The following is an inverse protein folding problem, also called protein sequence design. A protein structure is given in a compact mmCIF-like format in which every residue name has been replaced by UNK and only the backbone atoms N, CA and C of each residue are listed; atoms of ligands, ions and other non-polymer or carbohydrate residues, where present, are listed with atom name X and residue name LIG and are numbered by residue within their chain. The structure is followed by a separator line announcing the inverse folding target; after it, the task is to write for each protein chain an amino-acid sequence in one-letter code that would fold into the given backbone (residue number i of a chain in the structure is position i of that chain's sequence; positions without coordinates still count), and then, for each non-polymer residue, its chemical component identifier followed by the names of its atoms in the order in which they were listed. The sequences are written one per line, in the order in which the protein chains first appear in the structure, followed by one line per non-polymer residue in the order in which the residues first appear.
data_IF_907447053255
#
_entry.id   IF_907447053255
#
_cell.length_a   1.000
_cell.length_b   1.000
_cell.length_c   1.000
_cell.angle_alpha   90.00
_cell.angle_beta   90.00
_cell.angle_gamma   90.00
#
_symmetry.space_group_name_H-M   'P 1'
#
loop_
_entity.id
_entity.type
_entity.pdbx_description
1 polymer ?
#
# COMPACT_ATOMS: atom_id res chain seq x y z
N UNK A 1 -12.83 -0.40 -33.08
CA UNK A 1 -12.10 -1.68 -33.01
C UNK A 1 -12.20 -2.14 -30.98
N UNK A 2 -12.33 -3.59 -30.65
CA UNK A 2 -12.40 -3.27 -29.54
C UNK A 2 -11.54 -3.48 -28.71
N UNK A 3 -11.58 -3.07 -27.20
CA UNK A 3 -10.30 -2.79 -26.35
C UNK A 3 -10.67 -3.89 -25.61
N UNK A 4 -9.40 -5.13 -25.86
CA UNK A 4 -9.57 -6.51 -25.32
C UNK A 4 -9.62 -6.06 -23.62
N UNK A 5 -10.84 -6.81 -23.10
CA UNK A 5 -11.01 -7.20 -21.98
C UNK A 5 -9.86 -8.55 -21.60
N UNK A 6 -8.32 -7.70 -21.24
CA UNK A 6 -8.13 -9.61 -20.72
C UNK A 6 -8.78 -9.78 -19.01
N UNK A 7 -9.50 -11.43 -19.37
CA UNK A 7 -10.51 -11.63 -18.40
C UNK A 7 -9.14 -11.98 -17.68
N UNK A 8 -9.68 -11.48 -16.05
CA UNK A 8 -9.43 -11.85 -14.62
C UNK A 8 -10.80 -13.10 -14.95
N UNK A 9 -10.03 -14.60 -14.19
CA UNK A 9 -10.99 -15.26 -13.78
C UNK A 9 -12.17 -15.24 -12.84
N UNK A 10 -13.22 -15.20 -12.80
CA UNK A 10 -13.91 -14.58 -11.84
C UNK A 10 -13.46 -15.06 -10.57
N UNK A 11 -13.15 -14.07 -9.91
CA UNK A 11 -12.66 -14.02 -8.40
C UNK A 11 -14.65 -14.14 -7.77
N UNK A 12 -15.16 -15.29 -6.80
CA UNK A 12 -16.50 -15.34 -6.22
C UNK A 12 -16.73 -13.84 -5.70
N UNK A 13 -17.68 -13.34 -6.60
CA UNK A 13 -17.84 -11.54 -5.66
C UNK A 13 -18.69 -11.94 -4.36
N UNK A 14 -18.22 -12.96 -3.96
CA UNK A 14 -19.69 -13.74 -2.59
C UNK A 14 -18.22 -13.91 -1.49
N UNK A 15 -17.13 -13.55 -1.44
CA UNK A 15 -16.34 -14.42 -0.53
C UNK A 15 -15.97 -13.65 0.10
N UNK A 16 -16.35 -11.83 0.24
CA UNK A 16 -16.23 -11.01 0.89
C UNK A 16 -17.37 -10.36 1.67
N UNK A 17 -18.77 -11.00 1.09
CA UNK A 17 -19.98 -10.67 1.45
C UNK A 17 -20.44 -11.48 2.91
N UNK A 18 -20.51 -10.35 3.93
CA UNK A 18 -20.71 -10.47 4.97
C UNK A 18 -19.87 -10.95 6.21
N UNK A 19 -18.65 -10.86 5.36
CA UNK A 19 -17.64 -10.68 5.91
C UNK A 19 -17.05 -9.85 7.25
N UNK A 20 -16.76 -9.46 8.79
CA UNK A 20 -16.10 -8.21 8.85
C UNK A 20 -15.12 -8.28 9.61
N UNK A 21 -14.73 -7.27 8.21
CA UNK A 21 -13.03 -6.76 8.01
C UNK A 21 -13.04 -5.46 8.45
N UNK A 22 -11.45 -5.35 9.83
CA UNK A 22 -11.01 -4.72 9.94
C UNK A 22 -9.82 -3.79 9.61
N UNK A 23 -9.68 -2.66 8.88
CA UNK A 23 -8.98 -2.23 8.17
C UNK A 23 -7.79 -1.26 8.96
N UNK A 24 -6.85 -1.10 9.14
CA UNK A 24 -5.96 0.15 9.42
C UNK A 24 -5.96 0.50 8.42
N UNK A 25 -5.20 2.15 8.62
CA UNK A 25 -4.59 3.05 7.89
C UNK A 25 -5.67 3.07 6.56
N UNK A 26 -7.19 3.24 7.07
CA UNK A 26 -8.26 3.49 5.45
C UNK A 26 -8.24 4.97 5.52
N UNK A 27 -7.32 5.60 5.68
CA UNK A 27 -7.61 7.25 5.35
C UNK A 27 -6.29 7.32 4.40
N UNK A 28 -5.18 6.41 3.83
CA UNK A 28 -4.31 6.23 3.40
C UNK A 28 -4.67 5.69 1.76
N UNK A 29 -3.55 6.26 1.03
CA UNK A 29 -4.02 5.83 -0.43
C UNK A 29 -4.24 4.31 -0.87
N UNK A 30 -3.49 3.55 -0.26
CA UNK A 30 -4.16 1.87 -0.17
C UNK A 30 -5.66 1.30 0.43
N UNK A 31 -5.75 2.20 1.93
CA UNK A 31 -6.46 1.57 2.36
C UNK A 31 -7.88 2.30 2.09
N UNK A 32 -7.54 3.51 1.60
CA UNK A 32 -8.93 4.08 0.90
C UNK A 32 -10.10 3.17 -0.07
N UNK A 33 -9.01 2.64 -0.94
CA UNK A 33 -9.24 2.23 -2.22
C UNK A 33 -9.73 1.01 -1.76
N UNK A 34 -9.21 -0.07 -0.75
CA UNK A 34 -9.19 -1.57 -0.50
C UNK A 34 -11.13 -1.48 0.56
N UNK A 35 -10.74 -0.52 1.52
CA UNK A 35 -12.32 -0.33 2.08
C UNK A 35 -13.25 -0.22 1.09
N UNK A 36 -12.77 1.01 0.28
CA UNK A 36 -14.58 1.03 -0.68
C UNK A 36 -14.78 -0.27 -1.95
N UNK A 37 -13.81 -1.05 -1.97
CA UNK A 37 -14.06 -2.54 -2.98
C UNK A 37 -14.49 -3.51 -1.87
N UNK A 38 -14.34 -3.42 -0.59
CA UNK A 38 -14.61 -4.65 -0.15
C UNK A 38 -15.91 -3.99 0.65
N UNK A 39 -16.61 -2.78 0.77
CA UNK A 39 -18.04 -2.14 0.78
C UNK A 39 -18.66 -2.66 -0.16
N UNK A 40 -18.27 -2.69 -1.51
CA UNK A 40 -18.86 -3.02 -2.79
C UNK A 40 -18.74 -4.81 -2.85
N UNK A 41 -17.65 -5.02 -2.63
CA UNK A 41 -18.29 -6.93 -1.87
C UNK A 41 -19.02 -6.81 -1.07
N UNK A 42 -19.83 -6.21 -0.47
CA UNK A 42 -20.33 -6.54 1.10
C UNK A 42 -19.89 -6.51 2.14
N UNK A 43 -18.74 -6.74 2.15
CA UNK A 43 -18.19 -6.72 3.45
C UNK A 43 -18.80 -5.46 4.47
N UNK A 44 -18.71 -6.11 5.82
CA UNK A 44 -18.69 -5.00 7.01
C UNK A 44 -17.69 -4.67 7.55
N UNK A 45 -17.71 -3.55 7.16
CA UNK A 45 -16.28 -2.99 7.39
C UNK A 45 -15.91 -1.93 8.73
N UNK A 46 -15.17 -2.47 9.72
CA UNK A 46 -14.72 -1.49 10.82
C UNK A 46 -13.09 -0.88 10.16
N UNK A 47 -13.07 0.08 10.55
CA UNK A 47 -11.80 1.02 10.00
C UNK A 47 -11.07 1.47 11.72
N UNK A 48 -10.05 1.86 11.58
CA UNK A 48 -9.36 2.97 13.04
C UNK A 48 -8.71 3.39 12.16
N UNK A 49 -9.11 5.16 12.67
CA UNK A 49 -9.15 6.51 12.39
C UNK A 49 -8.20 7.50 13.29
N UNK A 50 -7.33 7.63 13.24
CA UNK A 50 -6.05 7.94 13.99
C UNK A 50 -6.30 9.64 14.06
N UNK A 51 -6.26 10.21 12.74
CA UNK A 51 -6.46 11.54 12.46
C UNK A 51 -7.47 11.62 11.61
N UNK A 52 -8.17 13.02 11.58
CA UNK A 52 -9.10 13.32 10.89
C UNK A 52 -8.17 13.60 9.30
N UNK A 53 -8.32 13.32 8.62
CA UNK A 53 -7.41 14.14 7.23
C UNK A 53 -9.17 14.27 6.16
N UNK A 54 -9.65 15.84 6.13
CA UNK A 54 -10.72 16.28 5.30
C UNK A 54 -10.19 15.88 4.22
N UNK A 55 -8.95 16.22 3.39
CA UNK A 55 -9.23 15.93 1.98
C UNK A 55 -9.00 14.39 1.84
N UNK A 56 -8.83 13.95 2.45
CA UNK A 56 -8.08 12.33 2.12
C UNK A 56 -9.42 11.82 1.01
N UNK A 57 -8.69 10.85 0.29
CA UNK A 57 -10.08 10.55 -0.66
C UNK A 57 -11.27 9.75 0.36
N UNK A 58 -10.83 9.23 0.96
CA UNK A 58 -11.73 8.56 1.92
C UNK A 58 -12.44 9.30 3.06
N UNK A 59 -12.33 10.68 3.33
CA UNK A 59 -13.14 11.56 3.63
C UNK A 59 -14.09 11.61 2.67
N UNK A 60 -13.53 12.08 1.26
CA UNK A 60 -14.09 13.17 0.19
C UNK A 60 -15.05 12.19 -0.60
N UNK A 61 -14.65 10.51 -0.83
CA UNK A 61 -15.33 9.89 -1.55
C UNK A 61 -17.07 9.36 -0.55
N UNK A 62 -17.30 9.50 0.74
CA UNK A 62 -17.82 8.80 1.20
C UNK A 62 -17.77 7.54 1.51
N UNK A 63 -16.60 7.18 1.76
CA UNK A 63 -16.26 5.70 2.33
C UNK A 63 -16.52 5.48 3.70
N UNK A 64 -15.91 6.61 4.35
CA UNK A 64 -16.01 6.72 5.90
C UNK A 64 -17.37 6.49 6.36
N UNK A 65 -18.54 7.24 5.56
CA UNK A 65 -19.59 7.31 6.50
C UNK A 65 -20.51 5.74 6.05
N UNK A 66 -19.87 4.94 5.47
CA UNK A 66 -20.43 3.29 5.32
C UNK A 66 -19.50 2.86 6.13
N UNK A 67 -18.23 3.21 6.77
CA UNK A 67 -18.09 2.23 7.80
C UNK A 67 -18.68 2.23 9.22
N UNK A 68 -17.99 1.44 10.25
CA UNK A 68 -18.10 1.77 11.51
C UNK A 68 -16.30 2.15 11.43
N UNK A 69 -16.26 2.92 12.65
CA UNK A 69 -15.09 4.05 12.50
C UNK A 69 -14.75 3.90 13.90
N UNK A 70 -13.91 3.50 14.34
CA UNK A 70 -13.30 3.54 15.77
C UNK A 70 -11.82 4.44 15.86
N UNK A 71 -11.53 5.45 16.91
CA UNK A 71 -10.90 6.43 16.79
C UNK A 71 -10.15 6.11 17.83
N UNK A 72 -8.63 5.99 17.14
CA UNK A 72 -7.64 6.21 18.16
C UNK A 72 -6.25 5.68 17.45
N UNK A 73 -5.14 5.54 18.02
CA UNK A 73 -3.89 4.93 17.32
C UNK A 73 -3.92 3.52 17.70
N UNK A 74 -2.89 3.29 16.71
CA UNK A 74 -2.19 1.90 16.42
C UNK A 74 -1.64 0.80 17.68
N UNK A 75 -0.91 1.67 18.80
CA UNK A 75 -0.08 1.30 19.78
C UNK A 75 -1.13 1.17 20.79
N UNK A 76 -2.78 1.17 20.65
CA UNK A 76 -3.68 1.16 21.92
C UNK A 76 -4.05 -0.17 21.89
N UNK A 77 -3.74 -1.11 22.17
CA UNK A 77 -3.87 -2.76 22.07
C UNK A 77 -5.33 -3.34 22.58
N UNK A 78 -5.54 -2.48 23.84
CA UNK A 78 -6.95 -2.11 24.34
C UNK A 78 -8.10 -1.90 23.81
N UNK A 79 -7.71 -0.69 22.92
CA UNK A 79 -8.57 -0.48 21.65
C UNK A 79 -8.89 -1.13 21.03
N UNK A 80 -7.52 -1.93 20.08
CA UNK A 80 -7.77 -3.13 18.95
C UNK A 80 -8.56 -4.16 19.69
N UNK A 81 -8.07 -4.67 20.76
CA UNK A 81 -8.90 -5.76 21.03
C UNK A 81 -10.23 -5.82 21.28
N UNK A 82 -10.75 -4.71 22.06
CA UNK A 82 -11.97 -4.50 22.30
C UNK A 82 -12.74 -4.00 20.88
N UNK A 83 -12.30 -3.36 20.01
CA UNK A 83 -12.59 -3.30 18.34
C UNK A 83 -13.15 -4.36 17.84
N UNK A 84 -12.02 -5.34 18.34
CA UNK A 84 -12.00 -6.79 16.80
C UNK A 84 -13.25 -7.46 17.92
N UNK A 85 -13.22 -7.38 19.21
CA UNK A 85 -14.34 -8.25 19.91
C UNK A 85 -15.65 -7.42 19.75
N UNK A 86 -15.98 -6.39 19.60
CA UNK A 86 -17.15 -5.91 19.74
C UNK A 86 -17.98 -5.34 18.28
N UNK A 87 -16.73 -5.71 17.25
CA UNK A 87 -17.44 -6.01 15.96
C UNK A 87 -17.50 -7.68 15.15
N UNK A 88 -17.02 -7.96 16.00
CA UNK A 88 -16.84 -9.85 15.46
C UNK A 88 -15.91 -9.71 14.80
N UNK A 89 -15.08 -9.05 14.20
CA UNK A 89 -14.12 -8.91 13.34
C UNK A 89 -13.64 -10.66 13.43
N UNK A 90 -13.85 -11.04 11.69
CA UNK A 90 -12.92 -12.33 10.96
C UNK A 90 -11.70 -11.93 10.63
N UNK A 91 -11.90 -10.87 9.39
CA UNK A 91 -10.89 -10.34 8.94
C UNK A 91 -9.65 -9.08 9.02
N UNK A 92 -8.43 -8.95 9.15
CA UNK A 92 -7.69 -8.10 9.77
C UNK A 92 -6.75 -7.92 8.29
N UNK A 93 -6.82 -6.40 7.60
CA UNK A 93 -6.10 -5.29 6.65
C UNK A 93 -5.35 -4.68 7.39
N UNK A 94 -3.96 -4.85 8.17
CA UNK A 94 -3.23 -4.08 8.65
C UNK A 94 -2.21 -2.84 7.70
N UNK A 95 -2.79 -2.04 7.17
CA UNK A 95 -1.97 -0.97 6.61
C UNK A 95 -1.50 0.15 6.96
N UNK A 96 -1.90 0.30 8.25
CA UNK A 96 -1.35 1.88 8.77
C UNK A 96 0.03 1.37 9.41
N UNK A 97 -0.03 2.55 8.70
CA UNK A 97 2.40 3.18 8.97
C UNK A 97 2.04 4.17 8.74
N UNK A 98 3.56 4.69 9.51
CA UNK A 98 4.17 5.81 9.12
C UNK A 98 5.00 5.45 7.69
N UNK A 99 4.56 5.81 6.83
CA UNK A 99 5.27 5.77 5.56
C UNK A 99 5.80 6.72 4.79
N UNK A 100 6.22 7.71 5.13
CA UNK A 100 6.80 9.10 4.48
C UNK A 100 8.23 8.93 5.18
N UNK A 101 9.27 8.60 4.22
CA UNK A 101 10.58 7.94 4.56
C UNK A 101 11.52 9.50 5.25
N UNK A 102 11.23 10.77 4.66
CA UNK A 102 11.24 11.82 5.24
C UNK A 102 10.96 11.90 6.60
N UNK A 103 10.06 11.39 7.05
CA UNK A 103 9.49 12.13 8.22
C UNK A 103 9.67 10.74 9.28
N UNK A 104 10.33 9.74 8.74
CA UNK A 104 11.14 8.55 9.30
C UNK A 104 12.26 9.26 9.86
N UNK A 105 13.39 9.73 9.06
CA UNK A 105 14.45 10.25 8.90
C UNK A 105 14.51 11.16 9.69
N UNK A 106 13.11 12.14 10.17
CA UNK A 106 13.49 13.60 11.21
C UNK A 106 12.76 12.55 12.88
N UNK A 107 11.93 11.94 12.64
CA UNK A 107 11.25 11.09 14.03
C UNK A 107 11.19 9.52 13.55
N UNK A 108 12.48 9.29 13.89
CA UNK A 108 12.62 7.57 14.23
C UNK A 108 11.84 6.97 15.00
N UNK A 109 11.43 7.34 16.17
CA UNK A 109 11.13 6.75 17.65
C UNK A 109 9.31 6.98 16.85
N UNK A 110 8.87 8.15 16.55
CA UNK A 110 7.53 8.13 15.92
C UNK A 110 6.91 6.85 14.98
N UNK A 111 8.07 6.75 14.22
CA UNK A 111 8.18 5.66 12.96
C UNK A 111 7.92 4.27 13.67
N UNK A 112 8.97 4.04 14.77
CA UNK A 112 8.93 2.34 15.31
C UNK A 112 7.82 2.57 16.15
N UNK A 113 7.60 3.58 16.89
CA UNK A 113 6.02 3.29 17.37
C UNK A 113 4.85 2.82 16.69
N UNK A 114 4.68 3.63 15.51
CA UNK A 114 3.25 3.42 14.88
C UNK A 114 3.68 2.16 13.83
N UNK A 115 4.90 1.21 13.36
CA UNK A 115 5.21 0.61 12.65
C UNK A 115 5.27 -0.70 13.28
N UNK A 116 6.47 -0.76 14.42
CA UNK A 116 6.85 -1.63 15.31
C UNK A 116 6.04 -2.03 16.10
N UNK A 117 5.38 -1.15 17.11
CA UNK A 117 4.50 -1.54 18.00
C UNK A 117 3.40 -1.36 17.83
N UNK A 118 2.73 -0.86 17.06
CA UNK A 118 1.53 -0.53 16.17
C UNK A 118 1.64 -2.30 15.87
N UNK A 119 1.92 -2.69 15.09
CA UNK A 119 2.34 -4.10 14.39
C UNK A 119 2.08 -5.12 15.60
N UNK A 120 2.89 -5.03 16.67
CA UNK A 120 2.74 -6.38 17.76
C UNK A 120 1.72 -6.01 18.36
N UNK A 121 1.06 -4.99 19.25
CA UNK A 121 -0.27 -4.13 19.33
C UNK A 121 -1.26 -4.71 19.12
N UNK A 122 -1.19 -4.93 17.58
CA UNK A 122 -2.57 -5.27 16.51
C UNK A 122 -2.58 -7.37 16.51
N UNK A 123 -1.18 -7.29 16.33
CA UNK A 123 -1.06 -8.97 16.31
C UNK A 123 -1.45 -9.63 17.99
N UNK A 124 -1.22 -8.97 18.99
CA UNK A 124 -1.47 -9.11 19.68
C UNK A 124 -3.24 -9.30 20.46
N UNK A 125 -3.77 -8.08 19.48
CA UNK A 125 -4.91 -8.26 20.02
C UNK A 125 -5.55 -9.35 19.27
N UNK A 126 -5.56 -10.00 17.70
CA UNK A 126 -5.75 -10.64 17.13
C UNK A 126 -5.59 -12.26 17.84
N UNK A 127 -4.23 -12.35 18.19
CA UNK A 127 -4.17 -13.44 18.89
C UNK A 127 -5.16 -13.61 20.00
N UNK A 128 -5.19 -12.53 20.85
CA UNK A 128 -6.25 -12.76 21.68
C UNK A 128 -7.94 -12.99 21.33
N UNK A 129 -8.09 -12.83 20.27
CA UNK A 129 -9.67 -13.02 19.73
C UNK A 129 -9.86 -14.41 19.30
N UNK A 130 -8.49 -15.18 19.23
CA UNK A 130 -8.40 -16.67 19.11
C UNK A 130 -8.80 -16.98 17.34
N UNK A 131 -10.15 -18.27 17.14
CA UNK A 131 -10.18 -19.05 16.31
C UNK A 131 -11.37 -17.70 15.78
N UNK A 132 -11.79 -16.82 16.24
CA UNK A 132 -12.11 -16.02 15.36
C UNK A 132 -12.00 -15.50 14.21
N UNK A 133 -10.67 -15.03 14.78
CA UNK A 133 -9.82 -14.28 13.38
C UNK A 133 -9.40 -15.19 12.36
N UNK A 134 -9.90 -15.26 11.00
CA UNK A 134 -9.44 -16.65 10.43
C UNK A 134 -8.49 -16.02 9.21
N UNK A 135 -8.26 -14.69 9.33
CA UNK A 135 -7.33 -13.90 8.33
C UNK A 135 -6.29 -12.50 8.90
N UNK A 136 -5.32 -12.36 8.73
CA UNK A 136 -4.65 -11.29 9.39
C UNK A 136 -3.56 -10.47 8.09
N UNK A 137 -3.79 -9.87 6.80
CA UNK A 137 -3.12 -9.57 5.91
C UNK A 137 -1.85 -8.51 6.51
N UNK A 138 -0.50 -8.06 6.75
CA UNK A 138 -0.17 -7.42 6.93
C UNK A 138 0.78 -6.73 5.70
N UNK A 139 0.62 -5.48 6.22
CA UNK A 139 1.57 -4.40 4.60
C UNK A 139 2.96 -4.33 5.42
N UNK A 140 3.97 -4.92 4.61
CA UNK A 140 5.37 -4.66 4.07
C UNK A 140 5.71 -3.95 3.23
N UNK A 141 6.85 -3.64 2.97
CA UNK A 141 7.76 -3.33 1.85
C UNK A 141 8.41 -3.74 0.96
N UNK A 142 8.84 -3.79 -0.22
CA UNK A 142 9.79 -3.90 -0.81
C UNK A 142 11.51 -3.18 -0.16
N UNK A 143 10.88 -2.15 0.44
CA UNK A 143 12.10 -1.70 1.42
C UNK A 143 12.26 -2.21 2.54
N UNK A 144 11.62 -2.95 3.31
CA UNK A 144 12.10 -4.63 3.86
C UNK A 144 13.40 -4.98 3.83
N UNK A 145 13.59 -5.53 2.17
CA UNK A 145 14.51 -6.20 2.05
C UNK A 145 16.06 -5.06 1.94
N UNK A 146 16.01 -4.03 2.17
CA UNK A 146 17.46 -2.76 2.01
C UNK A 146 17.87 -3.06 0.96
N UNK A 147 18.98 -2.85 0.68
CA UNK A 147 19.96 -2.59 -0.56
C UNK A 147 20.84 -4.01 -0.72
N UNK A 148 20.63 -4.61 -1.52
CA UNK A 148 21.36 -5.91 -1.92
C UNK A 148 21.66 -5.71 -3.61
N UNK A 149 23.02 -6.69 -3.82
CA UNK A 149 23.79 -6.39 -5.07
C UNK A 149 22.85 -7.46 -5.93
N UNK A 150 22.04 -8.12 -5.78
CA UNK A 150 21.00 -9.26 -6.47
C UNK A 150 19.85 -8.49 -7.07
N UNK A 151 19.01 -8.36 -7.59
CA UNK A 151 17.71 -7.83 -8.17
C UNK A 151 17.34 -8.88 -9.64
N UNK A 152 15.99 -9.07 -9.52
CA UNK A 152 14.71 -8.78 -8.29
C UNK A 152 15.08 -9.06 -7.06
N UNK A 153 14.39 -8.70 -6.44
CA UNK A 153 14.25 -9.23 -5.02
C UNK A 153 13.10 -10.70 -4.77
N UNK A 154 13.58 -11.67 -4.62
CA UNK A 154 12.97 -12.73 -4.18
C UNK A 154 12.36 -12.60 -2.61
N UNK A 155 10.83 -13.49 -2.24
CA UNK A 155 10.36 -13.54 -0.97
C UNK A 155 11.60 -14.06 0.08
N UNK A 156 12.59 -14.81 -0.41
CA UNK A 156 13.83 -15.63 0.52
C UNK A 156 15.02 -14.50 0.59
N UNK A 157 14.94 -13.00 -0.05
CA UNK A 157 16.27 -12.13 0.01
C UNK A 157 15.80 -11.88 1.76
N UNK A 158 17.14 -12.02 2.13
CA UNK A 158 17.25 -11.45 3.53
C UNK A 158 16.31 -10.01 3.74
N UNK A 159 15.68 -9.77 5.31
CA UNK A 159 15.52 -8.60 5.36
C UNK A 159 16.15 -7.62 6.00
N UNK A 160 17.01 -6.74 5.11
CA UNK A 160 18.26 -5.39 5.75
C UNK A 160 17.75 -4.42 5.48
N UNK A 161 16.89 -4.04 6.40
CA UNK A 161 16.50 -2.56 6.46
C UNK A 161 17.56 -1.90 7.07
N UNK A 162 17.61 -0.73 6.34
CA UNK A 162 18.95 0.24 7.00
C UNK A 162 18.55 1.64 7.67
N UNK A 163 17.65 2.00 7.10
CA UNK A 163 17.09 3.61 7.76
C UNK A 163 15.99 3.32 8.16
N UNK A 164 15.25 4.27 9.00
CA UNK A 164 14.54 3.84 9.98
C UNK A 164 12.47 3.44 9.52
N UNK A 165 12.80 3.52 8.55
CA UNK A 165 11.51 2.99 7.66
C UNK A 165 11.76 1.87 7.29
N UNK A 166 12.67 1.36 6.44
CA UNK A 166 13.37 0.55 5.97
C UNK A 166 13.07 -0.68 7.13
N UNK A 167 13.83 -0.27 8.31
CA UNK A 167 14.16 -0.86 9.57
C UNK A 167 12.79 -1.84 10.14
N UNK A 168 11.69 -0.16 10.47
CA UNK A 168 10.77 -0.68 10.79
C UNK A 168 9.43 -1.53 9.69
N UNK A 169 10.27 -1.85 8.27
CA UNK A 169 9.42 -2.82 7.62
C UNK A 169 10.12 -4.01 8.17
N UNK A 170 11.18 -4.22 8.17
CA UNK A 170 11.92 -5.54 8.09
C UNK A 170 11.58 -5.93 9.94
N UNK A 171 11.31 -5.35 10.33
CA UNK A 171 10.51 -5.55 11.85
C UNK A 171 8.99 -6.07 11.85
N UNK A 172 8.28 -5.53 10.98
CA UNK A 172 6.87 -5.58 10.97
C UNK A 172 6.81 -7.22 10.21
N UNK A 173 7.08 -7.49 9.26
CA UNK A 173 7.73 -9.07 8.55
C UNK A 173 8.45 -10.02 10.06
N UNK A 174 9.11 -9.48 10.66
CA UNK A 174 9.57 -11.02 11.54
C UNK A 174 8.82 -10.90 12.82
N UNK A 175 8.11 -9.84 13.44
CA UNK A 175 7.08 -10.22 14.24
C UNK A 175 5.78 -10.83 13.85
N UNK A 176 5.41 -10.07 12.47
CA UNK A 176 4.57 -10.99 11.81
C UNK A 176 4.48 -12.37 11.92
N UNK A 177 5.78 -12.72 11.03
CA UNK A 177 6.08 -14.75 11.24
C UNK A 177 6.18 -15.10 12.81
N UNK A 178 7.29 -14.39 13.73
CA UNK A 178 6.73 -15.04 14.66
C UNK A 178 5.24 -14.91 16.12
N UNK A 179 4.08 -14.50 14.99
CA UNK A 179 3.24 -14.58 15.61
C UNK A 179 2.79 -15.89 14.95
N UNK A 180 2.82 -16.24 13.76
CA UNK A 180 2.69 -17.30 13.09
C UNK A 180 3.01 -18.75 13.74
N UNK A 181 4.62 -18.45 13.81
CA UNK A 181 5.37 -19.61 14.34
C UNK A 181 4.85 -19.89 15.64
N UNK A 182 4.61 -18.77 16.64
CA UNK A 182 4.54 -19.44 18.31
C UNK A 182 3.30 -19.90 18.31
N UNK A 183 2.58 -18.83 17.58
CA UNK A 183 0.69 -18.70 18.35
C UNK A 183 -0.14 -19.63 17.23
N UNK A 184 -0.02 -19.38 16.20
CA UNK A 184 -0.38 -20.18 15.00
C UNK A 184 -1.49 -18.71 14.51
N UNK A 185 -1.17 -18.04 14.60
CA UNK A 185 -1.93 -16.48 13.95
C UNK A 185 -2.11 -16.36 12.71
N UNK A 186 -2.92 -16.60 12.00
CA UNK A 186 -2.87 -16.86 10.51
C UNK A 186 -2.90 -15.39 9.45
N UNK A 187 -1.10 -15.41 9.50
CA UNK A 187 -1.13 -14.21 9.01
C UNK A 187 -0.17 -14.40 7.51
N UNK A 188 -0.57 -13.22 6.67
CA UNK A 188 0.29 -13.18 5.58
C UNK A 188 0.92 -11.83 5.17
N UNK A 189 2.08 -11.94 5.05
CA UNK A 189 2.79 -10.26 4.62
C UNK A 189 2.84 -10.16 3.02
N UNK A 190 2.39 -8.61 2.66
CA UNK A 190 2.81 -8.39 1.77
C UNK A 190 3.56 -7.06 1.25
N UNK A 191 4.82 -7.46 -0.03
CA UNK A 191 5.82 -6.93 0.14
C UNK A 191 5.93 -5.95 -1.67
N UNK A 192 5.01 -4.79 -1.14
CA UNK A 192 4.71 -4.35 -2.67
C UNK A 192 5.90 -3.66 -3.11
N UNK A 193 5.93 -2.92 -4.50
CA UNK A 193 6.60 -2.23 -4.96
C UNK A 193 6.29 -0.53 -4.50
N UNK A 194 6.48 0.48 -5.11
CA UNK A 194 6.33 1.79 -5.04
C UNK A 194 4.84 2.19 -5.45
N UNK A 195 3.68 1.91 -4.76
CA UNK A 195 2.22 2.41 -5.11
C UNK A 195 2.36 3.90 -5.40
N UNK A 196 0.99 4.40 -6.79
CA UNK A 196 0.79 5.40 -6.44
C UNK A 196 -0.95 4.96 -7.39
N UNK A 197 -1.56 6.27 -7.70
CA UNK A 197 -2.72 5.99 -7.58
C UNK A 197 -3.26 7.08 -7.48
N UNK A 198 -4.84 7.26 -7.38
CA UNK A 198 -5.87 8.73 -6.93
C UNK A 198 -5.87 8.51 -5.76
N UNK A 199 -5.86 9.58 -5.01
CA UNK A 199 -5.94 9.85 -2.90
C UNK A 199 -4.58 10.03 -2.17
N UNK A 200 -3.22 10.12 -3.15
CA UNK A 200 -1.97 9.93 -2.69
C UNK A 200 -1.46 11.47 -2.38
N UNK A 201 -1.90 12.29 -1.03
CA UNK A 201 -1.98 13.73 -1.11
C UNK A 201 -0.88 14.31 -0.74
N UNK A 202 0.10 13.13 -0.63
CA UNK A 202 1.82 13.60 -0.48
C UNK A 202 2.57 14.34 -1.67
N UNK A 203 2.54 15.36 -2.00
CA UNK A 203 2.87 16.01 -2.75
C UNK A 203 4.32 15.96 -2.63
N UNK A 204 5.47 15.36 -1.77
CA UNK A 204 6.51 14.95 -1.86
C UNK A 204 7.39 13.88 -2.43
N UNK A 205 6.23 13.28 -3.15
CA UNK A 205 6.43 11.80 -3.48
C UNK A 205 6.22 12.19 -5.14
N UNK A 206 7.19 11.92 -5.69
CA UNK A 206 7.72 11.74 -7.60
C UNK A 206 6.28 12.14 -8.43
N UNK A 207 5.22 10.91 -8.26
CA UNK A 207 4.33 10.91 -9.13
C UNK A 207 2.82 12.35 -8.69
N UNK A 208 2.88 12.32 -7.69
CA UNK A 208 1.70 13.37 -7.17
C UNK A 208 2.68 14.83 -6.95
N UNK A 209 3.99 14.93 -6.83
CA UNK A 209 4.56 16.54 -7.27
C UNK A 209 4.94 16.54 -8.20
N UNK A 210 5.21 15.27 -9.68
CA UNK A 210 5.11 15.69 -11.13
C UNK A 210 3.53 16.00 -11.47
N UNK A 211 2.76 15.47 -11.35
CA UNK A 211 1.62 16.45 -11.84
C UNK A 211 1.04 17.41 -11.22
N UNK A 212 1.45 17.61 -10.17
CA UNK A 212 0.81 19.05 -9.29
C UNK A 212 1.85 20.44 -10.60
N UNK A 213 3.05 19.43 -10.81
CA UNK A 213 3.71 20.49 -11.35
C UNK A 213 3.46 21.18 -12.54
N UNK A 214 2.93 19.95 -13.55
CA UNK A 214 2.52 20.09 -14.46
C UNK A 214 1.01 20.57 -14.69
N UNK A 215 0.29 20.48 -13.57
CA UNK A 215 -1.09 20.84 -13.78
C UNK A 215 -0.87 22.60 -13.85
N UNK A 216 0.03 23.11 -13.19
CA UNK A 216 0.60 24.42 -12.96
C UNK A 216 1.64 24.95 -13.81
N UNK A 217 1.63 24.31 -14.97
CA UNK A 217 2.81 24.79 -15.92
C UNK A 217 4.03 24.94 -15.55
N UNK A 218 4.48 24.41 -14.18
CA UNK A 218 5.66 24.45 -13.54
C UNK A 218 6.63 23.36 -13.85
N UNK A 219 7.96 23.22 -13.81
CA UNK A 219 9.10 22.13 -13.79
C UNK A 219 8.97 21.32 -12.99
N UNK A 220 8.65 19.80 -13.11
CA UNK A 220 9.25 19.20 -12.17
C UNK A 220 10.19 19.33 -11.60
N UNK A 221 10.31 18.91 -10.07
CA UNK A 221 11.70 18.44 -9.64
C UNK A 221 11.94 17.36 -9.14
N UNK A 222 13.02 16.75 -9.71
CA UNK A 222 13.95 15.74 -8.87
C UNK A 222 14.77 15.63 -8.24
N UNK A 223 14.65 15.08 -7.16
CA UNK A 223 15.45 15.42 -6.08
C UNK A 223 16.76 14.57 -6.60
N UNK A 224 16.60 12.90 -6.55
CA UNK A 224 17.62 12.25 -7.31
C UNK A 224 18.64 12.92 -8.58
N UNK A 225 19.53 12.12 -8.95
CA UNK A 225 20.21 12.44 -10.22
C UNK A 225 19.04 11.67 -11.36
N UNK A 226 17.67 11.26 -11.00
CA UNK A 226 16.83 10.95 -12.01
C UNK A 226 16.92 9.45 -12.26
N UNK A 227 17.89 8.96 -12.17
CA UNK A 227 18.71 7.28 -12.35
C UNK A 227 17.88 6.02 -11.63
N UNK A 228 17.83 6.40 -10.49
CA UNK A 228 17.29 5.35 -9.60
C UNK A 228 15.99 4.61 -10.04
N UNK A 229 15.87 3.77 -9.90
CA UNK A 229 15.01 2.40 -10.63
C UNK A 229 14.09 1.65 -9.68
N UNK A 230 12.74 2.00 -9.74
CA UNK A 230 11.75 1.23 -8.82
C UNK A 230 10.58 0.30 -9.52
N UNK A 231 10.10 -0.07 -9.00
CA UNK A 231 8.94 -0.71 -9.48
C UNK A 231 7.50 0.34 -9.10
N UNK A 232 7.22 0.50 -10.21
CA UNK A 232 5.93 1.56 -9.68
C UNK A 232 4.41 0.85 -10.31
N UNK A 233 3.47 0.73 -8.95
CA UNK A 233 2.84 -0.58 -8.64
C UNK A 233 1.41 0.34 -8.29
N UNK A 234 0.65 -0.02 -9.70
CA UNK A 234 -0.58 0.54 -9.42
C UNK A 234 -1.89 0.43 -8.04
N UNK A 235 -2.40 1.06 -7.71
CA UNK A 235 -3.35 0.91 -6.12
C UNK A 235 -4.68 -0.16 -6.80
N UNK A 236 -4.94 0.11 -7.84
CA UNK A 236 -6.14 -1.01 -8.21
C UNK A 236 -5.28 -2.74 -8.41
N UNK A 237 -4.50 -2.81 -8.44
CA UNK A 237 -3.87 -3.93 -8.77
C UNK A 237 -3.70 -4.39 -7.37
N UNK A 238 -2.67 -3.27 -6.15
CA UNK A 238 -2.52 -4.02 -5.04
C UNK A 238 -3.95 -4.11 -4.43
N UNK A 239 -4.95 -3.29 -4.37
CA UNK A 239 -6.05 -3.86 -3.75
C UNK A 239 -6.40 -5.47 -4.25
N UNK A 240 -6.57 -5.34 -5.52
CA UNK A 240 -6.51 -6.90 -6.07
C UNK A 240 -5.83 -8.34 -5.54
N UNK A 241 -4.43 -7.66 -4.99
CA UNK A 241 -3.94 -8.49 -4.47
C UNK A 241 -3.81 -8.72 -3.50
N UNK A 242 -4.13 -7.51 -2.65
CA UNK A 242 -4.70 -7.96 -1.12
C UNK A 242 -5.82 -8.97 -0.84
N UNK A 243 -6.85 -8.35 -1.65
CA UNK A 243 -8.24 -9.28 -1.35
C UNK A 243 -7.51 -10.87 -1.74
N UNK A 244 -6.95 -10.85 -3.13
CA UNK A 244 -7.04 -12.18 -3.34
C UNK A 244 -5.99 -13.01 -2.24
N UNK A 245 -4.96 -12.72 -1.81
CA UNK A 245 -4.19 -12.76 -0.51
C UNK A 245 -5.22 -13.37 0.55
N UNK A 246 -6.14 -12.42 0.84
CA UNK A 246 -7.02 -12.51 1.85
C UNK A 246 -8.17 -13.80 1.94
N UNK A 247 -8.32 -13.80 0.07
CA UNK A 247 -9.24 -14.94 -0.04
C UNK A 247 -8.61 -16.39 0.45
N UNK A 248 -7.51 -16.44 0.42
CA UNK A 248 -6.10 -17.53 -0.22
C UNK A 248 -5.53 -17.67 1.56
N UNK A 249 -5.37 -16.78 2.31
CA UNK A 249 -4.45 -16.94 3.35
C UNK A 249 -4.93 -18.35 4.34
N UNK A 250 -6.26 -18.76 4.07
CA UNK A 250 -6.27 -20.52 5.20
C UNK A 250 -6.00 -21.55 4.48
N UNK A 251 -4.87 -21.32 3.40
CA UNK A 251 -4.87 -22.16 2.65
C UNK A 251 -3.33 -22.65 2.52
N UNK A 252 -2.87 -24.08 2.83
CA UNK A 252 -1.62 -24.29 2.63
C UNK A 252 -0.89 -23.81 1.74
N UNK A 253 0.35 -23.19 2.69
CA UNK A 253 1.59 -22.45 1.59
C UNK A 253 1.14 -21.06 0.94
N UNK A 254 0.40 -20.27 1.76
CA UNK A 254 -0.24 -18.83 1.59
C UNK A 254 -0.12 -18.60 3.37
N UNK A 255 -0.54 -19.64 4.19
CA UNK A 255 -0.55 -18.90 5.40
C UNK A 255 1.15 -18.96 5.88
N UNK A 256 1.06 -17.83 6.85
CA UNK A 256 2.46 -17.62 7.65
C UNK A 256 3.42 -17.11 6.68
N UNK A 257 3.22 -17.13 5.38
CA UNK A 257 4.37 -16.78 4.13
C UNK A 257 3.91 -15.10 3.56
N UNK A 258 5.39 -14.56 3.11
CA UNK A 258 5.23 -13.48 2.36
C UNK A 258 4.89 -13.82 0.90
N UNK A 259 4.60 -12.21 0.24
CA UNK A 259 4.47 -12.29 -1.56
C UNK A 259 4.93 -11.09 -1.51
N UNK A 260 5.32 -10.92 -2.69
CA UNK A 260 6.02 -9.86 -3.59
C UNK A 260 5.23 -9.52 -4.75
N UNK A 261 4.47 -7.90 -5.05
CA UNK A 261 3.62 -7.60 -5.29
C UNK A 261 4.02 -6.10 -6.43
N UNK A 262 4.07 -6.46 -7.71
CA UNK A 262 4.71 -5.36 -8.46
C UNK A 262 4.32 -5.75 -9.63
N UNK A 263 4.92 -4.99 -10.86
CA UNK A 263 4.63 -4.99 -11.92
C UNK A 263 6.20 -5.84 -12.82
N UNK A 264 7.00 -6.31 -12.03
CA UNK A 264 8.21 -6.58 -12.91
C UNK A 264 8.63 -5.72 -14.24
N UNK A 265 8.56 -4.54 -14.25
CA UNK A 265 8.51 -4.07 -15.25
C UNK A 265 9.22 -2.35 -14.48
N UNK A 266 10.25 -2.35 -13.84
CA UNK A 266 11.34 -1.54 -13.45
C UNK A 266 11.56 -0.30 -14.31
N UNK A 267 11.23 1.35 -13.69
CA UNK A 267 11.30 2.19 -14.38
C UNK A 267 12.32 3.08 -13.69
N UNK A 268 12.85 4.02 -14.29
CA UNK A 268 13.81 5.08 -14.00
C UNK A 268 13.19 6.20 -13.73
N UNK A 269 13.23 7.20 -12.17
CA UNK A 269 12.73 8.41 -12.06
C UNK A 269 12.86 9.36 -13.02
N UNK A 270 13.42 9.21 -14.60
CA UNK A 270 13.76 10.08 -15.49
C UNK A 270 12.03 10.26 -16.32
N UNK A 271 12.28 8.61 -16.54
CA UNK A 271 11.15 7.87 -17.42
C UNK A 271 9.96 7.58 -16.89
N UNK A 272 9.82 7.74 -15.56
CA UNK A 272 8.28 8.39 -15.12
C UNK A 272 7.77 9.81 -15.33
N UNK A 273 9.02 10.63 -14.24
CA UNK A 273 8.39 11.61 -14.94
C UNK A 273 8.27 11.84 -16.78
N UNK A 274 8.86 11.80 -17.40
CA UNK A 274 8.70 11.81 -18.68
C UNK A 274 7.44 11.53 -19.36
N UNK A 275 6.83 10.01 -18.86
CA UNK A 275 5.92 9.43 -19.50
C UNK A 275 4.43 10.15 -18.54
N UNK A 276 4.43 11.07 -17.31
CA UNK A 276 3.65 11.91 -16.97
C UNK A 276 3.51 12.87 -17.94
N UNK A 277 4.81 13.53 -18.24
CA UNK A 277 4.54 14.93 -19.01
C UNK A 277 3.67 14.38 -20.17
N UNK A 278 4.48 13.76 -21.24
CA UNK A 278 3.85 12.68 -22.28
C UNK A 278 2.40 12.52 -21.87
N UNK A 279 1.27 12.07 -20.64
CA UNK A 279 0.27 11.81 -21.01
C UNK A 279 -0.94 12.71 -21.03
N UNK A 280 0.12 14.09 -20.04
CA UNK A 280 -0.44 15.50 -19.55
C UNK A 280 -0.63 16.59 -20.80
N UNK A 281 0.37 15.88 -22.02
CA UNK A 281 0.53 16.89 -23.17
C UNK A 281 1.54 17.85 -22.77
N UNK A 282 2.45 17.76 -21.74
CA UNK A 282 3.40 18.93 -21.33
C UNK A 282 4.82 18.60 -21.73
N UNK A 283 5.25 17.71 -22.73
CA UNK A 283 6.19 17.13 -22.56
C UNK A 283 7.60 18.37 -22.82
N UNK A 284 7.16 19.65 -23.21
CA UNK A 284 7.88 20.51 -23.16
C UNK A 284 8.43 21.27 -21.74
N UNK A 285 7.78 20.65 -20.96
CA UNK A 285 8.23 20.68 -19.07
C UNK A 285 9.33 20.18 -19.17
N UNK A 286 10.72 20.27 -19.32
CA UNK A 286 11.86 19.76 -18.58
C UNK A 286 12.02 19.69 -17.49
N UNK A 287 12.12 18.54 -16.74
CA UNK A 287 12.36 18.61 -15.36
C UNK A 287 13.84 19.34 -14.67
N UNK A 288 13.89 19.93 -13.60
CA UNK A 288 14.80 20.33 -12.69
C UNK A 288 15.31 19.18 -12.07
N UNK A 289 16.40 18.20 -12.05
CA UNK A 289 17.34 17.28 -11.60
C UNK A 289 17.94 18.47 -10.20
N UNK A 290 18.09 17.97 -9.43
CA UNK A 290 18.84 18.80 -8.31
C UNK A 290 19.63 17.35 -7.53
N UNK A 291 19.96 16.13 -7.81
CA UNK A 291 21.08 15.47 -7.51
C UNK A 291 21.62 15.29 -5.74
N UNK A 292 20.10 15.65 -4.83
CA UNK A 292 20.17 15.78 -3.54
C UNK A 292 19.98 15.01 -2.79
N UNK A 293 19.42 13.79 -3.41
CA UNK A 293 18.81 12.54 -2.93
C UNK A 293 20.37 11.93 -2.12
N UNK A 294 20.02 11.50 -0.72
CA UNK A 294 20.64 10.89 0.61
C UNK A 294 19.76 9.55 0.86
N UNK A 295 20.46 8.70 1.66
CA UNK A 295 20.01 7.77 1.96
C UNK A 295 18.97 6.97 1.51
N UNK A 296 19.16 6.53 0.04
CA UNK A 296 18.25 6.07 -1.29
C UNK A 296 19.67 5.04 -1.37
N UNK A 297 18.24 4.21 -1.30
CA UNK A 297 18.77 2.90 -2.41
C UNK A 297 18.59 3.34 -4.22
N UNK A 298 19.68 2.65 -4.76
CA UNK A 298 19.70 2.96 -5.96
C UNK A 298 18.60 2.01 -6.93
N UNK A 299 18.45 1.06 -6.95
CA UNK A 299 17.90 0.14 -7.32
C UNK A 299 16.50 -0.83 -6.37
N UNK A 300 15.38 -0.68 -6.67
CA UNK A 300 14.43 -1.60 -5.56
C UNK A 300 13.07 -2.00 -7.09
N UNK A 301 13.18 -3.22 -7.38
CA UNK A 301 12.13 -3.95 -7.81
C UNK A 301 11.78 -5.44 -7.49
N UNK A 302 10.57 -5.51 -7.65
CA UNK A 302 10.56 -7.16 -7.22
C UNK A 302 10.24 -8.45 -8.11
N UNK A 303 10.71 -9.76 -7.91
CA UNK A 303 10.16 -10.98 -8.72
C UNK A 303 8.50 -11.60 -7.69
N UNK A 304 7.70 -11.35 -8.75
CA UNK A 304 6.45 -11.51 -8.63
C UNK A 304 5.99 -13.30 -8.77
N UNK A 305 7.06 -14.02 -9.44
CA UNK A 305 6.62 -15.53 -9.30
C UNK A 305 6.08 -16.31 -8.71
N UNK A 306 6.22 -16.05 -7.52
CA UNK A 306 5.56 -16.64 -6.19
C UNK A 306 4.12 -16.36 -6.00
N UNK A 307 3.33 -14.87 -5.99
CA UNK A 307 2.13 -14.92 -6.12
C UNK A 307 1.57 -15.64 -7.53
N UNK A 308 2.63 -14.86 -9.01
CA UNK A 308 1.76 -16.16 -10.14
C UNK A 308 1.67 -17.40 -9.86
N UNK A 309 2.58 -18.44 -9.30
CA UNK A 309 2.60 -19.73 -9.18
C UNK A 309 1.49 -20.05 -8.16
N UNK A 310 1.61 -19.30 -7.03
CA UNK A 310 0.45 -19.97 -6.23
C UNK A 310 -0.73 -19.60 -5.97
N UNK A 311 -1.10 -18.15 -6.59
CA UNK A 311 -2.26 -17.73 -6.38
C UNK A 311 -2.60 -17.19 -8.21
N UNK A 312 -1.93 -17.82 -8.84
CA UNK A 312 -2.31 -16.92 -10.35
C UNK A 312 -2.62 -15.67 -10.46
N UNK A 313 -1.83 -14.80 -9.88
CA UNK A 313 -1.86 -13.30 -9.42
C UNK A 313 -1.07 -12.49 -10.46
N UNK A 314 -1.45 -11.88 -11.63
CA UNK A 314 -0.29 -11.05 -11.86
C UNK A 314 -1.21 -9.62 -12.16
N UNK A 315 -0.79 -8.35 -12.22
CA UNK A 315 -0.89 -7.20 -12.58
C UNK A 315 -2.20 -6.88 -13.80
N UNK A 316 -3.20 -6.16 -13.54
CA UNK A 316 -3.94 -6.21 -14.71
C UNK A 316 -4.11 -4.63 -15.74
N UNK A 317 -3.28 -3.84 -14.80
CA UNK A 317 -2.87 -2.51 -15.57
C UNK A 317 -1.82 -2.24 -16.24
N UNK A 318 -1.20 -1.91 -17.39
CA UNK A 318 -0.48 -0.92 -17.85
C UNK A 318 0.00 -0.01 -16.76
N UNK A 319 1.26 0.85 -16.85
CA UNK A 319 1.45 1.96 -15.98
C UNK A 319 0.87 3.44 -16.56
N UNK A 320 1.01 3.39 -17.87
CA UNK A 320 -0.20 4.49 -18.62
C UNK A 320 -1.34 4.21 -18.41
N UNK A 321 -2.46 3.43 -18.28
CA UNK A 321 -3.59 3.19 -18.22
C UNK A 321 -3.80 3.84 -16.86
N UNK A 322 -2.99 3.00 -15.35
CA UNK A 322 -3.44 3.63 -14.33
C UNK A 322 -2.88 4.60 -13.56
N UNK A 323 -1.60 5.35 -14.77
CA UNK A 323 -1.40 7.01 -14.77
C UNK A 323 -2.60 7.83 -15.28
N UNK A 324 -2.88 7.19 -16.27
CA UNK A 324 -3.75 8.27 -16.96
C UNK A 324 -5.54 8.49 -16.08
N UNK A 325 -5.67 7.13 -14.95
CA UNK A 325 -6.75 7.35 -14.50
C UNK A 325 -6.45 8.39 -12.79
N UNK A 326 -4.89 7.95 -12.75
CA UNK A 326 -4.24 9.04 -11.77
C UNK A 326 -4.47 10.55 -12.13
N UNK A 327 -4.28 10.56 -13.32
CA UNK A 327 -4.15 11.81 -13.80
C UNK A 327 -4.80 12.70 -13.66
N UNK A 328 -6.38 11.76 -14.23
CA UNK A 328 -7.86 12.91 -14.05
C UNK A 328 -8.68 12.75 -13.23
N UNK A 329 -7.55 11.97 -11.90
CA UNK A 329 -8.31 12.47 -10.31
C UNK A 329 -7.88 13.81 -9.95
N UNK A 330 -6.31 13.53 -10.69
CA UNK A 330 -6.14 14.89 -9.58
C UNK A 330 -6.41 16.37 -10.41
N UNK A 331 -6.50 16.16 -11.64
CA UNK A 331 -7.10 17.38 -12.64
C UNK A 331 -8.49 17.72 -11.61
N UNK A 332 -9.55 16.64 -11.53
CA UNK A 332 -10.51 16.92 -10.81
C UNK A 332 -10.61 17.59 -9.51
N UNK A 333 -9.55 17.13 -8.77
CA UNK A 333 -9.54 17.46 -7.21
C UNK A 333 -8.50 19.03 -7.36
N UNK A 334 -7.85 18.84 -7.88
CA UNK A 334 -7.47 20.41 -8.03
C UNK A 334 -8.52 21.50 -8.59
N UNK A 335 -8.95 21.18 -9.37
CA UNK A 335 -10.65 22.00 -10.08
C UNK A 335 -10.96 22.55 -9.24
N UNK A 336 -11.57 21.56 -8.35
CA UNK A 336 -12.89 21.42 -7.34
C UNK A 336 -12.25 22.78 -6.14
N UNK A 337 -10.74 22.61 -5.84
CA UNK A 337 -10.26 23.26 -4.98
C UNK A 337 -10.58 24.81 -5.42
N UNK A 338 -10.10 24.99 -6.41
CA UNK A 338 -9.88 26.57 -7.20
C UNK A 338 -11.53 27.46 -7.26
N UNK A 339 -12.42 26.60 -7.39
CA UNK A 339 -13.93 27.09 -7.21
C UNK A 339 -14.17 27.48 -5.95
N UNK A 340 -13.76 26.93 -4.72
CA UNK A 340 -13.98 26.69 -3.06
C UNK A 340 -12.93 28.85 -2.71
#
# INVERSE_FOLDING_TARGET
MGVGQCAMGPHPMTFWRDKNVFVTGATGLLGSHLTEVLLERGARVTVLVRDWVPDSRAATSGVLQRCQVVHGELEDQELLLRAMNEYEIDSVFHLGAQTIVGTAARSAISTFESNIRGSWCLLEAARQCGARIERVIVASSDKAYGAHDRLPYTEDAPLQGRFPYDVSKSCTDLITFSYWHTYGVPVAVTRCGNLFGAGDLNFSRLIPGTIRSALRDERPRIRSDGTFVRDYFYVRDAVEAYLLLGERVPAEGITGEAFNFGTEAPLTVIEVVSRILTLMGKSALEPVILGQATHEIPAQYLDCAKARTRMSWQPGFSFDDGMSETIRWYEGWLSARHSQ
#
